data_IF_472754748478
#
_entry.id   IF_472754748478
#
_cell.length_a   1.000
_cell.length_b   1.000
_cell.length_c   1.000
_cell.angle_alpha   90.00
_cell.angle_beta   90.00
_cell.angle_gamma   90.00
#
_symmetry.space_group_name_H-M   'P 1'
#
loop_
_entity.id
_entity.type
_entity.pdbx_description
1 polymer ?
#
# COMPACT_ATOMS: atom_id res chain seq x y z
N UNK A 1 35.47 -11.95 -39.89
CA UNK A 1 35.62 -10.61 -39.90
C UNK A 1 34.68 -10.62 -41.40
N UNK A 2 33.00 -9.98 -41.39
CA UNK A 2 32.60 -9.29 -42.46
C UNK A 2 31.80 -8.37 -41.24
N UNK A 3 32.01 -7.00 -41.30
CA UNK A 3 31.45 -6.04 -40.83
C UNK A 3 30.22 -5.26 -41.69
N UNK A 4 29.04 -5.50 -41.26
CA UNK A 4 27.54 -4.29 -41.79
C UNK A 4 27.39 -3.95 -40.74
N UNK A 5 26.49 -2.47 -41.19
CA UNK A 5 26.31 -1.52 -40.74
C UNK A 5 25.42 -1.34 -39.88
N UNK A 6 24.85 -1.17 -38.67
CA UNK A 6 24.26 0.09 -38.12
C UNK A 6 22.83 0.35 -39.30
N UNK A 7 21.53 0.11 -38.62
CA UNK A 7 20.56 0.52 -38.45
C UNK A 7 19.50 1.21 -37.02
N UNK A 8 19.44 1.97 -36.71
CA UNK A 8 18.32 2.40 -35.68
C UNK A 8 17.32 2.24 -35.71
N UNK A 9 16.79 1.98 -35.28
CA UNK A 9 15.30 1.35 -34.58
C UNK A 9 14.44 1.89 -34.03
N UNK A 10 14.03 2.89 -33.69
CA UNK A 10 13.00 3.49 -32.55
C UNK A 10 12.01 2.53 -32.49
N UNK A 11 12.28 1.56 -31.22
CA UNK A 11 11.13 0.69 -31.01
C UNK A 11 9.58 1.54 -30.26
N UNK A 12 8.88 1.83 -31.09
CA UNK A 12 7.41 2.27 -30.67
C UNK A 12 6.51 1.14 -30.54
N UNK A 13 6.73 1.17 -29.50
CA UNK A 13 5.26 0.18 -28.45
C UNK A 13 3.49 0.90 -29.14
N UNK A 14 3.12 0.36 -29.86
CA UNK A 14 1.64 0.95 -29.84
C UNK A 14 0.90 0.27 -28.67
N UNK A 15 0.57 1.64 -27.92
CA UNK A 15 -0.86 0.46 -26.56
C UNK A 15 -1.94 0.64 -27.85
N UNK A 16 -2.61 -0.31 -27.91
CA UNK A 16 -3.62 -0.98 -28.33
C UNK A 16 -4.89 -0.79 -27.24
N UNK A 17 -5.35 0.76 -27.31
CA UNK A 17 -7.01 0.65 -26.58
C UNK A 17 -7.78 -0.64 -26.33
N UNK A 18 -8.28 -1.06 -25.44
CA UNK A 18 -9.18 -1.93 -25.37
C UNK A 18 -9.62 -1.73 -24.29
N UNK A 19 -11.48 -2.10 -24.90
CA UNK A 19 -12.44 -1.62 -24.16
C UNK A 19 -12.60 -1.85 -22.86
N UNK A 20 -13.76 -0.36 -22.48
CA UNK A 20 -14.66 -0.70 -21.30
C UNK A 20 -15.28 -1.98 -20.82
N UNK A 21 -15.35 -3.16 -20.21
CA UNK A 21 -15.83 -4.18 -19.53
C UNK A 21 -16.81 -3.53 -18.14
N UNK A 22 -17.76 -4.16 -18.05
CA UNK A 22 -18.90 -3.74 -17.18
C UNK A 22 -18.33 -4.15 -15.74
N UNK A 23 -18.54 -2.96 -14.41
CA UNK A 23 -18.65 -3.04 -13.32
C UNK A 23 -19.86 -3.94 -12.81
N UNK A 24 -19.18 -5.03 -12.09
CA UNK A 24 -19.76 -5.78 -11.37
C UNK A 24 -19.39 -5.99 -10.17
N UNK A 25 -19.83 -5.10 -9.49
CA UNK A 25 -19.99 -4.93 -7.79
C UNK A 25 -19.57 -6.21 -6.86
N UNK A 26 -18.83 -6.96 -6.96
CA UNK A 26 -18.35 -8.39 -5.83
C UNK A 26 -18.62 -7.72 -4.61
N UNK A 27 -19.61 -8.17 -4.12
CA UNK A 27 -20.51 -8.02 -2.64
C UNK A 27 -19.41 -9.17 -1.61
N UNK A 28 -18.48 -8.54 -1.14
CA UNK A 28 -18.14 -10.13 0.10
C UNK A 28 -19.15 -9.98 0.96
N UNK A 29 -19.67 -11.58 1.36
CA UNK A 29 -20.62 -11.68 2.41
C UNK A 29 -19.20 -12.72 3.27
N UNK A 30 -18.93 -11.95 4.11
CA UNK A 30 -18.38 -12.65 5.12
C UNK A 30 -19.11 -13.35 6.01
N UNK A 31 -18.97 -14.43 6.22
CA UNK A 31 -20.04 -15.73 6.94
C UNK A 31 -19.45 -15.50 8.32
N UNK A 32 -19.54 -14.98 9.39
CA UNK A 32 -19.74 -15.23 10.90
C UNK A 32 -20.09 -16.53 11.30
N UNK A 33 -19.25 -17.02 11.59
CA UNK A 33 -19.62 -18.16 12.85
C UNK A 33 -19.12 -17.68 13.76
N UNK A 34 -19.92 -17.37 15.16
CA UNK A 34 -20.25 -17.08 16.11
C UNK A 34 -18.92 -18.22 17.52
N UNK A 35 -18.24 -17.37 18.04
CA UNK A 35 -18.18 -17.61 19.29
C UNK A 35 -18.53 -17.05 20.39
N UNK A 36 -19.08 -17.90 21.02
CA UNK A 36 -19.70 -17.22 22.87
C UNK A 36 -18.95 -16.94 23.98
N UNK A 37 -19.34 -16.19 24.57
CA UNK A 37 -18.42 -15.36 25.54
C UNK A 37 -17.77 -16.26 26.66
N UNK A 38 -16.82 -15.84 27.00
CA UNK A 38 -16.39 -16.20 28.64
C UNK A 38 -15.68 -14.93 29.02
N UNK A 39 -16.04 -14.36 30.14
CA UNK A 39 -15.45 -13.40 30.99
C UNK A 39 -14.49 -13.31 31.58
N UNK A 40 -13.80 -12.06 31.78
CA UNK A 40 -12.61 -11.70 33.07
C UNK A 40 -11.31 -12.02 32.18
N UNK A 41 -9.93 -10.78 32.55
CA UNK A 41 -10.02 -9.98 33.62
C UNK A 41 -9.27 -8.77 33.34
N UNK A 42 -9.51 -7.91 34.53
CA UNK A 42 -9.06 -6.79 34.45
C UNK A 42 -7.38 -6.58 34.15
N UNK A 43 -6.75 -5.90 33.67
CA UNK A 43 -5.05 -5.15 33.98
C UNK A 43 -5.18 -3.72 33.74
N UNK A 44 -5.06 -2.68 33.68
CA UNK A 44 -4.69 -1.67 34.16
C UNK A 44 -3.32 -1.27 34.71
N UNK A 45 -2.28 -0.80 33.53
CA UNK A 45 -1.12 -0.60 34.53
C UNK A 45 -0.41 0.40 33.71
N UNK A 46 -0.21 2.04 34.58
CA UNK A 46 -0.30 3.32 34.13
C UNK A 46 1.21 3.47 33.68
N UNK A 47 1.58 4.75 33.08
CA UNK A 47 3.00 5.12 32.89
C UNK A 47 3.18 6.50 34.28
N UNK A 48 4.15 6.50 35.00
CA UNK A 48 4.50 7.69 35.68
C UNK A 48 4.88 9.19 35.46
N UNK A 49 4.17 10.03 35.90
CA UNK A 49 4.56 11.92 35.92
C UNK A 49 5.62 11.87 36.64
N UNK A 50 6.49 12.30 36.39
CA UNK A 50 7.16 13.27 36.98
C UNK A 50 7.44 14.66 37.51
N UNK A 51 7.26 15.10 38.42
CA UNK A 51 6.95 16.30 38.75
C UNK A 51 8.03 17.10 39.44
N UNK A 52 8.83 18.08 38.89
CA UNK A 52 9.83 18.72 40.26
C UNK A 52 9.28 19.57 40.74
N UNK A 53 9.36 20.08 41.80
CA UNK A 53 8.95 21.13 42.37
C UNK A 53 10.04 21.90 42.52
N UNK A 54 9.67 23.13 42.55
CA UNK A 54 10.94 24.21 42.47
C UNK A 54 9.75 25.59 43.43
N UNK A 55 10.55 25.38 44.74
CA UNK A 55 10.05 26.56 45.70
C UNK A 55 10.65 27.70 45.57
N UNK A 56 9.29 28.96 45.32
CA UNK A 56 10.47 30.31 46.24
C UNK A 56 9.12 31.22 46.62
N UNK A 57 9.48 31.69 47.96
CA UNK A 57 8.53 32.40 48.46
C UNK A 57 9.21 34.18 48.36
N UNK A 58 7.66 34.95 48.89
CA UNK A 58 7.58 35.94 49.34
C UNK A 58 7.61 37.01 48.40
N UNK A 59 6.60 38.10 48.22
CA UNK A 59 6.07 39.62 48.73
C UNK A 59 5.20 40.14 47.79
N UNK A 60 4.22 40.73 49.07
CA UNK A 60 3.14 41.31 48.51
C UNK A 60 3.61 42.73 48.08
N UNK A 61 2.76 43.71 46.33
CA UNK A 61 2.88 44.36 46.63
C UNK A 61 1.22 44.80 45.38
N UNK A 62 0.70 45.79 45.43
CA UNK A 62 -0.55 46.11 45.33
C UNK A 62 -0.74 46.39 43.95
N UNK A 63 -2.05 46.52 43.29
CA UNK A 63 -2.36 47.36 41.99
C UNK A 63 -2.07 47.37 40.83
N UNK A 64 -3.15 46.90 40.11
CA UNK A 64 -4.04 47.34 38.78
C UNK A 64 -2.74 46.91 37.20
N UNK A 65 -2.69 46.28 36.79
CA UNK A 65 -3.69 46.22 35.33
C UNK A 65 -4.01 44.80 34.70
N UNK A 66 -4.35 44.81 33.56
CA UNK A 66 -4.84 43.60 32.68
C UNK A 66 -5.02 42.68 32.80
N UNK A 67 -5.87 41.42 33.09
CA UNK A 67 -5.83 40.29 33.02
C UNK A 67 -5.84 40.00 31.12
N UNK A 68 -4.34 39.80 31.04
CA UNK A 68 -4.70 39.14 29.58
C UNK A 68 -4.75 37.81 29.67
N UNK A 69 -5.96 38.04 28.78
CA UNK A 69 -6.61 36.06 28.75
C UNK A 69 -5.42 35.78 27.96
N UNK A 70 -4.35 34.86 27.78
CA UNK A 70 -4.23 33.84 27.27
C UNK A 70 -5.14 33.12 26.42
N UNK A 71 -5.11 33.29 25.56
CA UNK A 71 -6.31 32.60 24.91
C UNK A 71 -5.54 31.54 24.12
N UNK A 72 -5.64 30.07 24.77
CA UNK A 72 -4.73 29.06 24.36
C UNK A 72 -5.03 28.63 23.47
N UNK A 73 -4.21 28.69 22.86
CA UNK A 73 -4.52 28.43 21.12
C UNK A 73 -4.16 26.75 20.64
N UNK A 74 -5.77 26.47 20.31
CA UNK A 74 -5.88 25.06 19.75
C UNK A 74 -5.78 24.69 18.31
N UNK A 75 -4.73 24.07 17.44
CA UNK A 75 -4.59 23.92 16.26
C UNK A 75 -6.03 23.17 15.32
N UNK A 76 -6.94 23.68 14.76
CA UNK A 76 -7.43 22.93 13.75
C UNK A 76 -7.08 21.67 13.04
N UNK A 77 -8.21 20.79 12.64
CA UNK A 77 -8.11 19.55 12.27
C UNK A 77 -7.15 19.67 10.92
N UNK A 78 -7.53 21.23 10.18
CA UNK A 78 -6.74 21.19 8.62
C UNK A 78 -5.17 21.26 9.19
N UNK A 79 -4.88 22.06 10.12
CA UNK A 79 -3.52 22.38 10.49
C UNK A 79 -2.81 21.24 11.08
N UNK A 80 -3.65 20.00 11.79
CA UNK A 80 -3.42 18.56 12.27
C UNK A 80 -2.76 17.46 11.29
N UNK A 81 -3.59 18.03 9.97
CA UNK A 81 -3.68 16.96 8.56
C UNK A 81 -2.26 17.94 8.17
N UNK A 82 -1.79 18.35 8.04
CA UNK A 82 -1.14 19.59 7.42
C UNK A 82 0.33 19.05 8.20
N UNK A 83 0.50 19.22 9.22
CA UNK A 83 1.49 18.36 10.21
C UNK A 83 2.03 17.40 9.82
N UNK A 84 0.62 16.16 9.91
CA UNK A 84 0.57 14.78 9.58
C UNK A 84 1.48 14.38 7.98
N UNK A 85 0.77 14.77 7.26
CA UNK A 85 1.30 15.14 6.08
C UNK A 85 2.73 15.53 5.85
N UNK A 86 3.16 16.50 6.33
CA UNK A 86 5.01 17.07 5.83
C UNK A 86 5.59 15.28 6.91
N UNK A 87 4.99 15.44 8.24
CA UNK A 87 5.86 14.09 8.96
C UNK A 87 6.04 12.67 8.22
N UNK A 88 4.47 12.46 7.19
CA UNK A 88 4.87 11.61 6.43
C UNK A 88 5.73 11.21 5.44
N UNK A 89 5.59 12.85 4.77
CA UNK A 89 7.02 13.04 4.08
C UNK A 89 8.44 12.66 4.14
N UNK A 90 8.49 13.50 5.91
CA UNK A 90 9.79 13.63 6.21
C UNK A 90 10.39 12.55 6.47
N UNK A 91 9.35 11.47 6.93
CA UNK A 91 10.20 10.22 7.47
C UNK A 91 9.99 9.14 6.04
N UNK A 92 9.26 9.11 5.46
CA UNK A 92 8.96 8.24 3.95
C UNK A 92 9.12 8.89 2.67
N UNK A 93 9.12 10.38 2.64
CA UNK A 93 9.74 10.38 1.63
C UNK A 93 8.79 10.73 0.23
N UNK A 94 6.84 10.42 0.88
CA UNK A 94 5.89 10.34 -0.12
C UNK A 94 5.11 11.62 -0.07
N UNK A 95 4.61 12.05 -1.38
CA UNK A 95 3.64 13.31 -1.87
C UNK A 95 2.66 13.02 -2.02
N UNK A 96 1.84 13.00 -0.47
CA UNK A 96 0.63 12.85 -0.33
C UNK A 96 -0.28 14.25 -0.55
N UNK A 97 -1.07 14.13 -1.62
CA UNK A 97 -2.15 15.44 -2.32
C UNK A 97 -4.00 14.74 -2.00
N UNK A 98 -4.40 15.84 -1.65
CA UNK A 98 -5.79 15.62 -1.18
C UNK A 98 -6.20 17.31 -1.37
N UNK A 99 -7.60 17.33 -1.46
CA UNK A 99 -8.42 18.81 -2.25
C UNK A 99 -7.81 19.27 -3.47
N UNK A 100 -7.70 20.59 -3.39
CA UNK A 100 -7.22 21.01 -5.19
C UNK A 100 -5.83 20.84 -5.45
N UNK A 101 -4.65 19.73 -4.19
CA UNK A 101 -3.20 19.54 -5.13
C UNK A 101 -3.46 18.20 -5.40
N UNK A 102 -4.61 17.90 -5.39
CA UNK A 102 -4.76 16.32 -6.33
C UNK A 102 -4.32 16.84 -8.01
N UNK A 103 -3.77 15.76 -8.50
CA UNK A 103 -2.95 16.10 -10.02
C UNK A 103 -3.27 14.92 -10.95
N UNK A 104 -4.23 13.71 -10.45
CA UNK A 104 -5.18 12.60 -10.79
C UNK A 104 -5.47 13.14 -11.97
N UNK A 105 -5.59 13.20 -13.13
CA UNK A 105 -6.75 12.83 -14.17
C UNK A 105 -7.11 11.47 -15.20
N UNK A 106 -6.81 10.39 -14.57
CA UNK A 106 -7.19 9.54 -15.26
C UNK A 106 -8.92 9.13 -15.13
N UNK A 107 -9.38 8.76 -16.46
CA UNK A 107 -10.33 7.89 -17.09
C UNK A 107 -12.36 8.54 -16.11
N UNK A 108 -11.97 8.56 -15.36
CA UNK A 108 -13.31 9.51 -15.06
C UNK A 108 -12.99 10.69 -13.69
N UNK A 109 -13.35 11.26 -13.52
CA UNK A 109 -13.25 12.77 -12.46
C UNK A 109 -13.00 12.52 -11.20
N UNK A 110 -12.20 12.01 -10.96
CA UNK A 110 -11.51 11.74 -9.00
C UNK A 110 -11.29 13.34 -8.73
N UNK A 111 -12.03 13.41 -7.79
CA UNK A 111 -11.92 14.84 -7.08
C UNK A 111 -11.51 14.64 -5.52
N UNK A 112 -10.15 14.98 -5.61
CA UNK A 112 -9.64 14.96 -4.29
C UNK A 112 -10.22 15.23 -2.74
N UNK A 113 -10.41 14.62 -1.77
CA UNK A 113 -11.35 14.67 -0.83
C UNK A 113 -10.95 16.28 -0.01
N UNK A 114 -11.60 16.54 0.46
CA UNK A 114 -11.34 18.21 1.32
C UNK A 114 -12.74 17.99 2.54
N UNK A 115 -13.12 17.15 3.48
CA UNK A 115 -13.65 16.94 4.46
C UNK A 115 -12.03 16.49 5.51
N UNK A 116 -11.87 17.98 6.32
CA UNK A 116 -10.61 16.87 7.10
C UNK A 116 -10.70 16.09 8.04
N UNK A 117 -11.79 15.52 8.41
CA UNK A 117 -11.94 14.21 9.17
C UNK A 117 -11.63 13.12 8.41
N UNK A 118 -12.03 12.85 7.60
CA UNK A 118 -11.89 12.03 6.23
C UNK A 118 -10.20 12.45 6.07
N UNK A 119 -9.96 12.98 5.74
CA UNK A 119 -8.47 13.21 5.46
C UNK A 119 -7.72 12.33 6.30
N UNK A 120 -7.46 13.32 7.70
CA UNK A 120 -7.31 12.92 9.16
C UNK A 120 -7.61 11.39 9.22
N UNK A 121 -8.37 10.93 8.81
CA UNK A 121 -8.91 8.97 9.27
C UNK A 121 -7.71 8.88 8.04
N UNK A 122 -7.67 9.25 6.68
CA UNK A 122 -7.03 8.33 5.70
C UNK A 122 -5.49 8.68 5.91
N UNK A 123 -4.88 9.78 6.26
CA UNK A 123 -3.61 9.77 6.91
C UNK A 123 -3.26 9.22 7.78
N UNK A 124 -4.03 8.59 8.66
CA UNK A 124 -3.98 7.69 9.84
C UNK A 124 -3.92 6.19 9.27
N UNK A 125 -4.46 6.07 8.45
CA UNK A 125 -4.32 5.21 7.59
C UNK A 125 -2.78 4.34 6.79
N UNK A 126 -3.18 5.52 6.19
CA UNK A 126 -1.42 5.57 5.34
C UNK A 126 -0.14 5.25 5.98
N UNK A 127 -0.24 6.16 7.54
CA UNK A 127 1.22 6.12 8.34
C UNK A 127 0.84 4.62 8.61
N UNK A 128 -0.22 3.94 9.22
CA UNK A 128 -0.31 2.43 9.50
C UNK A 128 0.68 1.36 8.25
N UNK A 129 0.29 2.12 7.16
CA UNK A 129 0.32 1.04 5.96
C UNK A 129 2.44 1.58 5.48
N UNK A 130 2.65 2.56 6.00
CA UNK A 130 3.63 2.94 5.50
C UNK A 130 4.87 2.07 6.53
N UNK A 131 4.31 2.25 8.10
CA UNK A 131 5.34 2.14 9.25
C UNK A 131 5.14 0.38 8.55
N UNK A 132 4.54 -0.54 8.32
CA UNK A 132 4.90 -1.58 7.81
C UNK A 132 6.06 -2.08 7.18
N UNK A 133 6.37 -0.93 6.56
CA UNK A 133 7.42 -1.16 5.87
C UNK A 133 9.28 -0.11 6.03
N UNK A 134 10.43 -0.82 5.84
CA UNK A 134 11.93 -0.05 6.57
C UNK A 134 11.61 1.06 5.63
N UNK A 135 11.35 2.19 6.59
CA UNK A 135 11.88 3.62 5.83
C UNK A 135 12.72 3.82 4.34
N UNK A 136 14.27 3.02 4.40
CA UNK A 136 15.14 2.96 3.78
C UNK A 136 14.34 2.15 2.25
N UNK A 137 13.48 1.61 2.43
CA UNK A 137 12.50 1.05 1.26
C UNK A 137 12.29 1.97 0.31
N UNK A 138 11.61 3.03 0.81
CA UNK A 138 10.66 4.50 0.24
C UNK A 138 12.42 5.25 -0.04
N UNK A 139 13.77 5.23 0.24
CA UNK A 139 14.56 6.21 -0.45
C UNK A 139 15.29 5.26 -1.41
N UNK A 140 15.07 3.84 -1.23
CA UNK A 140 15.68 3.14 -2.45
C UNK A 140 14.52 3.40 -3.99
N UNK A 141 13.56 3.27 -3.46
CA UNK A 141 12.53 3.63 -4.96
C UNK A 141 12.61 4.96 -5.15
N UNK A 142 12.60 5.96 -4.50
CA UNK A 142 12.58 7.79 -4.91
C UNK A 142 13.86 7.91 -5.85
N UNK A 143 14.69 6.54 -5.85
CA UNK A 143 16.01 6.69 -7.02
C UNK A 143 15.34 6.98 -8.85
N UNK A 144 14.31 6.23 -8.50
CA UNK A 144 13.70 5.85 -9.71
C UNK A 144 12.14 6.61 -9.96
N UNK A 145 11.62 7.07 -8.77
CA UNK A 145 10.60 8.09 -8.87
C UNK A 145 9.88 8.89 -8.20
N UNK A 146 9.61 10.18 -7.76
CA UNK A 146 9.05 9.92 -6.26
C UNK A 146 7.88 9.25 -6.22
N UNK A 147 7.24 9.16 -5.45
CA UNK A 147 6.22 8.50 -4.83
C UNK A 147 4.77 9.37 -4.14
N UNK A 148 4.19 9.70 -5.63
CA UNK A 148 3.33 10.75 -5.13
C UNK A 148 1.63 9.64 -4.92
N UNK A 149 0.86 9.81 -4.13
CA UNK A 149 -0.29 9.37 -3.31
C UNK A 149 -1.20 10.50 -3.78
N UNK A 150 -2.28 10.20 -4.29
CA UNK A 150 -3.83 11.12 -4.49
C UNK A 150 -4.55 10.63 -3.68
N UNK A 151 -5.77 11.45 -2.58
CA UNK A 151 -6.22 10.91 -2.00
C UNK A 151 -7.93 11.39 -2.73
N UNK A 152 -8.39 10.28 -3.51
CA UNK A 152 -9.38 11.09 -4.37
C UNK A 152 -11.03 10.16 -3.17
N UNK A 153 -11.96 11.16 -3.84
CA UNK A 153 -13.19 10.93 -2.82
C UNK A 153 -13.64 9.69 -3.69
N UNK A 154 -13.86 9.66 -5.27
CA UNK A 154 -14.03 7.96 -5.58
C UNK A 154 -13.36 7.81 -6.79
N UNK A 155 -13.27 6.65 -7.13
CA UNK A 155 -12.80 6.41 -8.59
C UNK A 155 -13.96 5.40 -9.34
N UNK A 156 -14.80 5.59 -8.92
CA UNK A 156 -16.02 5.29 -9.84
C UNK A 156 -15.75 3.58 -10.11
N UNK A 157 -15.71 2.62 -8.97
CA UNK A 157 -15.38 0.78 -9.12
C UNK A 157 -14.46 0.80 -9.04
N UNK A 158 -12.90 1.23 -8.91
CA UNK A 158 -12.10 0.76 -8.36
C UNK A 158 -11.73 1.24 -6.94
N UNK A 159 -10.83 0.79 -6.52
CA UNK A 159 -10.09 1.07 -5.13
C UNK A 159 -8.68 1.86 -5.16
N UNK A 160 -8.17 1.73 -6.07
CA UNK A 160 -7.01 2.49 -6.26
C UNK A 160 -6.75 2.29 -7.80
N UNK A 161 -5.36 3.32 -8.12
CA UNK A 161 -4.68 2.90 -9.48
C UNK A 161 -3.27 3.37 -9.95
N UNK A 162 -2.39 3.09 -9.85
CA UNK A 162 -1.37 3.29 -10.24
C UNK A 162 -0.96 3.99 -12.18
N UNK A 163 -0.84 5.11 -12.21
CA UNK A 163 -0.14 5.76 -13.64
C UNK A 163 1.17 5.55 -13.47
N UNK A 164 1.40 4.85 -14.54
CA UNK A 164 3.39 5.15 -14.72
C UNK A 164 3.47 5.38 -16.26
N UNK A 165 2.75 6.44 -16.76
CA UNK A 165 2.85 6.57 -18.32
C UNK A 165 4.10 7.58 -18.38
N UNK A 166 4.17 8.30 -17.22
CA UNK A 166 5.62 8.80 -17.25
C UNK A 166 6.93 8.00 -16.38
N UNK A 167 7.49 7.30 -16.90
CA UNK A 167 8.05 6.84 -15.24
C UNK A 167 8.75 7.12 -14.63
N UNK A 168 9.52 8.47 -15.05
CA UNK A 168 9.68 9.21 -13.60
C UNK A 168 8.65 9.69 -12.63
N UNK A 169 7.68 9.95 -13.05
CA UNK A 169 6.34 10.62 -12.46
C UNK A 169 5.43 9.34 -11.87
N UNK A 170 5.21 8.64 -11.43
CA UNK A 170 4.73 7.74 -11.16
C UNK A 170 3.35 7.86 -9.65
N UNK A 171 2.58 7.60 -10.36
CA UNK A 171 1.23 8.30 -9.19
C UNK A 171 0.13 7.14 -8.67
N UNK A 172 0.61 7.15 -7.80
CA UNK A 172 -0.61 6.65 -7.10
C UNK A 172 -2.02 7.14 -6.76
N UNK A 173 -3.20 6.43 -7.21
CA UNK A 173 -4.60 7.18 -6.57
C UNK A 173 -5.59 6.31 -6.08
N UNK A 174 -5.92 6.55 -4.82
CA UNK A 174 -6.83 5.75 -3.67
C UNK A 174 -7.79 6.59 -3.63
N UNK A 175 -9.06 5.43 -3.80
CA UNK A 175 -10.80 6.27 -3.35
C UNK A 175 -10.34 6.02 -2.28
N UNK A 176 -11.41 6.97 -1.70
CA UNK A 176 -11.24 7.12 -0.28
C UNK A 176 -12.77 7.05 0.31
N UNK A 177 -13.65 6.94 -0.60
CA UNK A 177 -15.10 6.12 -0.41
C UNK A 177 -14.90 4.97 -0.03
N UNK A 178 -13.82 4.25 0.35
CA UNK A 178 -13.95 2.58 0.68
C UNK A 178 -14.15 2.33 1.77
N UNK A 179 -14.03 1.16 2.90
CA UNK A 179 -13.42 1.02 3.86
C UNK A 179 -12.86 0.74 4.11
N UNK A 180 -11.93 0.71 5.21
CA UNK A 180 -10.56 1.54 6.02
C UNK A 180 -10.04 0.03 5.60
N UNK A 181 -10.65 -1.57 5.17
CA UNK A 181 -9.59 -2.74 4.79
C UNK A 181 -9.42 -2.23 3.30
N UNK A 182 -10.06 -2.02 2.05
CA UNK A 182 -10.23 -2.17 1.02
C UNK A 182 -9.45 -0.84 0.91
N UNK A 183 -9.03 0.21 1.19
CA UNK A 183 -8.36 1.23 1.33
C UNK A 183 -6.91 0.67 1.70
N UNK A 184 -6.62 -0.18 2.78
CA UNK A 184 -5.28 -0.63 3.42
C UNK A 184 -5.07 -1.74 2.31
N UNK A 185 -5.84 -2.56 1.74
CA UNK A 185 -5.38 -3.51 0.38
C UNK A 185 -5.27 -2.30 -0.83
N UNK A 186 -5.61 -1.65 -1.19
CA UNK A 186 -5.39 -0.91 -2.01
C UNK A 186 -3.80 0.01 -2.23
N UNK A 187 -3.79 0.22 -1.12
CA UNK A 187 -2.63 1.14 -0.83
C UNK A 187 -1.39 0.11 -1.51
N UNK A 188 -0.96 -1.18 -0.68
CA UNK A 188 -0.27 -2.42 -0.64
C UNK A 188 -0.23 -2.59 -2.51
N UNK A 189 -1.65 -2.81 -3.01
CA UNK A 189 -1.39 -3.44 -3.97
C UNK A 189 -1.29 -2.28 -4.91
N UNK A 190 -1.28 -1.20 -5.00
CA UNK A 190 -0.72 0.40 -5.72
C UNK A 190 0.77 0.52 -5.54
N UNK A 191 0.82 0.15 -4.74
CA UNK A 191 2.33 0.16 -4.02
C UNK A 191 3.40 -0.78 -4.74
N UNK A 192 2.75 -1.97 -4.74
CA UNK A 192 3.25 -3.01 -5.60
C UNK A 192 3.50 -2.67 -7.30
N UNK A 193 2.46 -1.80 -7.44
CA UNK A 193 2.40 -2.06 -9.00
C UNK A 193 3.56 -0.78 -9.32
N UNK A 194 3.73 0.22 -8.20
CA UNK A 194 5.01 1.37 -8.39
C UNK A 194 6.19 0.37 -8.19
N UNK A 195 6.14 -0.64 -7.34
CA UNK A 195 7.61 -1.04 -7.63
C UNK A 195 8.05 -2.01 -8.71
N UNK A 196 6.76 -2.66 -9.61
CA UNK A 196 6.74 -3.44 -10.30
C UNK A 196 7.70 -2.23 -11.48
N UNK A 197 7.03 -1.55 -11.93
CA UNK A 197 7.09 -0.16 -12.73
C UNK A 197 8.19 0.19 -12.84
N UNK A 198 9.25 0.23 -11.17
CA UNK A 198 10.47 0.24 -11.17
C UNK A 198 11.33 -0.41 -11.54
N UNK A 199 10.77 -1.78 -11.23
CA UNK A 199 11.45 -3.00 -12.05
C UNK A 199 11.34 -2.89 -13.45
N UNK A 200 10.32 -2.87 -13.98
CA UNK A 200 10.67 -3.18 -15.41
C UNK A 200 11.21 -1.82 -16.35
N UNK A 201 10.86 -1.09 -16.11
CA UNK A 201 11.69 0.44 -16.73
C UNK A 201 13.17 0.26 -16.37
N UNK A 202 13.58 -0.49 -15.40
CA UNK A 202 15.13 -0.15 -15.49
C UNK A 202 16.13 -1.55 -14.81
N UNK A 203 15.73 -2.46 -15.23
CA UNK A 203 16.17 -3.81 -15.72
C UNK A 203 16.34 -4.55 -16.72
N UNK A 204 17.07 -4.75 -17.30
CA UNK A 204 16.90 -5.41 -18.81
C UNK A 204 16.43 -7.31 -18.72
N UNK A 205 16.38 -7.74 -17.66
CA UNK A 205 15.57 -8.85 -17.09
C UNK A 205 14.48 -9.09 -16.51
N UNK A 206 14.38 -7.86 -16.24
CA UNK A 206 13.02 -6.98 -15.35
C UNK A 206 11.56 -8.76 -15.69
N UNK A 207 11.27 -8.74 -17.10
CA UNK A 207 10.27 -9.72 -17.76
C UNK A 207 10.47 -11.26 -17.37
N UNK A 208 11.70 -11.90 -17.30
CA UNK A 208 12.06 -12.75 -16.97
C UNK A 208 11.64 -13.16 -15.54
N UNK A 209 12.19 -12.35 -14.56
CA UNK A 209 12.27 -12.30 -13.39
C UNK A 209 10.39 -12.22 -12.69
N UNK A 210 10.13 -11.14 -13.32
CA UNK A 210 8.09 -11.41 -12.62
C UNK A 210 7.51 -11.88 -13.73
N UNK A 211 7.23 -11.32 -14.72
CA UNK A 211 6.49 -11.99 -15.96
C UNK A 211 6.33 -13.86 -15.92
N UNK A 212 7.27 -14.24 -15.18
CA UNK A 212 7.47 -15.49 -15.78
C UNK A 212 7.53 -16.76 -14.42
N UNK A 213 6.33 -17.47 -14.11
CA UNK A 213 6.20 -17.83 -12.87
C UNK A 213 5.53 -19.75 -13.21
N UNK A 214 6.41 -20.56 -12.34
CA UNK A 214 5.95 -22.20 -12.71
C UNK A 214 4.90 -22.47 -11.22
N UNK A 215 4.43 -21.84 -11.08
CA UNK A 215 3.57 -21.94 -9.79
C UNK A 215 2.31 -21.68 -10.05
N UNK A 216 1.66 -20.99 -11.12
CA UNK A 216 0.51 -20.41 -11.67
C UNK A 216 -0.02 -21.57 -12.56
N UNK A 217 -0.98 -21.67 -12.47
CA UNK A 217 -2.30 -22.17 -13.47
C UNK A 217 -2.47 -21.16 -14.21
N UNK A 218 -1.79 -21.03 -15.40
CA UNK A 218 -2.26 -19.89 -16.07
C UNK A 218 -3.45 -20.28 -17.32
N UNK A 219 -3.98 -21.71 -17.01
CA UNK A 219 -5.46 -21.60 -17.75
C UNK A 219 -6.55 -20.98 -16.76
N UNK A 220 -6.46 -21.00 -15.48
CA UNK A 220 -7.88 -19.78 -14.96
C UNK A 220 -7.45 -18.37 -15.28
N UNK A 221 -6.94 -17.86 -15.78
CA UNK A 221 -6.89 -15.99 -16.28
C UNK A 221 -7.95 -16.26 -16.87
N UNK A 222 -8.83 -14.94 -16.31
CA UNK A 222 -9.81 -14.66 -17.10
C UNK A 222 -11.08 -14.93 -16.39
N UNK A 223 -11.03 -16.31 -15.69
CA UNK A 223 -12.43 -16.85 -15.05
C UNK A 223 -12.76 -15.80 -13.96
N UNK A 224 -14.05 -16.22 -13.83
CA UNK A 224 -15.21 -15.32 -12.44
C UNK A 224 -15.43 -15.84 -11.78
N UNK A 225 -14.56 -17.28 -11.36
CA UNK A 225 -14.91 -18.35 -9.97
C UNK A 225 -14.04 -17.96 -9.51
N UNK A 226 -14.48 -19.02 -8.26
CA UNK A 226 -13.26 -19.30 -7.24
C UNK A 226 -12.35 -20.00 -7.60
N UNK A 227 -12.62 -20.77 -8.38
CA UNK A 227 -11.63 -22.33 -9.06
C UNK A 227 -9.67 -21.47 -8.58
N UNK A 228 -9.01 -22.63 -7.69
CA UNK A 228 -7.66 -21.74 -7.61
C UNK A 228 -7.18 -20.94 -7.20
N UNK A 229 -8.22 -20.16 -6.59
CA UNK A 229 -8.21 -19.11 -5.59
C UNK A 229 -8.01 -19.80 -4.14
N UNK A 230 -7.50 -18.83 -3.27
CA UNK A 230 -7.47 -19.01 -1.65
C UNK A 230 -8.64 -19.46 -0.96
N UNK A 231 -10.05 -18.71 -2.24
CA UNK A 231 -11.39 -19.00 -1.58
C UNK A 231 -12.31 -20.08 -1.84
N UNK A 232 -11.80 -21.24 -3.13
CA UNK A 232 -12.01 -22.05 -3.18
C UNK A 232 -12.17 -23.21 -1.87
N UNK A 233 -13.21 -23.43 -1.23
CA UNK A 233 -12.86 -24.14 -0.64
C UNK A 233 -13.15 -25.83 -0.54
N UNK A 234 -12.70 -26.29 -1.84
CA UNK A 234 -12.86 -27.80 -2.02
C UNK A 234 -11.56 -27.82 -2.57
N UNK A 235 -10.53 -26.94 -3.09
CA UNK A 235 -9.56 -26.98 -2.89
C UNK A 235 -8.77 -27.15 -1.99
N UNK A 236 -7.46 -27.97 -1.83
CA UNK A 236 -6.37 -28.18 -0.92
C UNK A 236 -5.48 -26.70 -0.91
N UNK A 237 -4.92 -26.64 -0.03
CA UNK A 237 -3.33 -25.56 -0.33
C UNK A 237 -2.69 -25.67 -1.38
N UNK A 238 -2.57 -26.34 -2.07
CA UNK A 238 -1.20 -26.74 -2.82
C UNK A 238 -1.94 -27.13 -4.38
N UNK A 239 -3.66 -26.56 -4.26
CA UNK A 239 -4.14 -26.03 -6.18
C UNK A 239 -4.54 -25.15 -5.81
N UNK A 240 -4.23 -23.64 -4.80
CA UNK A 240 -4.44 -22.55 -4.59
C UNK A 240 -3.55 -21.88 -5.44
N UNK A 241 -3.59 -21.04 -6.45
CA UNK A 241 -2.91 -20.42 -7.29
C UNK A 241 -3.22 -18.78 -7.27
N UNK A 242 -4.11 -18.31 -6.59
CA UNK A 242 -4.62 -16.71 -6.83
C UNK A 242 -5.44 -16.80 -5.61
N UNK A 243 -4.85 -15.51 -4.87
CA UNK A 243 -5.65 -14.90 -3.95
C UNK A 243 -6.95 -14.36 -4.01
N UNK A 244 -7.66 -13.88 -5.17
CA UNK A 244 -8.82 -13.56 -5.06
C UNK A 244 -9.12 -14.15 -6.87
N UNK A 245 -10.30 -13.86 -7.07
CA UNK A 245 -10.88 -14.16 -8.23
C UNK A 245 -10.51 -12.50 -9.44
N UNK A 246 -9.98 -11.67 -8.56
CA UNK A 246 -9.18 -10.19 -9.03
C UNK A 246 -8.22 -10.82 -9.77
N UNK A 247 -7.16 -11.17 -8.82
CA UNK A 247 -6.07 -11.89 -9.20
C UNK A 247 -6.33 -12.73 -10.35
N UNK A 248 -7.27 -13.16 -11.31
CA UNK A 248 -7.51 -14.13 -12.17
C UNK A 248 -7.50 -13.10 -13.35
N UNK A 249 -7.36 -11.78 -13.13
CA UNK A 249 -7.53 -10.74 -14.14
C UNK A 249 -6.76 -10.88 -15.28
N UNK A 250 -5.32 -11.14 -15.11
CA UNK A 250 -3.62 -11.46 -15.32
C UNK A 250 -2.68 -11.34 -14.34
N UNK A 251 -1.51 -11.49 -15.17
CA UNK A 251 -0.09 -12.08 -14.76
C UNK A 251 -0.39 -10.09 -13.77
N UNK A 252 -0.13 -9.91 -14.01
CA UNK A 252 0.54 -8.30 -13.29
C UNK A 252 -0.58 -7.93 -11.85
N UNK A 253 -1.97 -8.11 -11.87
CA UNK A 253 -3.03 -8.18 -10.76
C UNK A 253 -2.65 -8.66 -9.75
N UNK A 254 -2.24 -10.45 -10.21
CA UNK A 254 -2.05 -11.74 -9.75
C UNK A 254 -0.80 -11.02 -8.77
N UNK A 255 0.21 -10.46 -9.06
CA UNK A 255 1.37 -10.52 -8.37
C UNK A 255 0.83 -9.03 -7.32
N UNK A 256 0.18 -8.01 -7.79
CA UNK A 256 -0.33 -6.94 -7.01
C UNK A 256 -1.12 -7.39 -5.58
N UNK A 257 -2.20 -8.42 -6.30
CA UNK A 257 -3.42 -8.51 -5.30
C UNK A 257 -2.60 -9.89 -4.30
N UNK A 258 -1.19 -11.09 -4.68
CA UNK A 258 -0.64 -11.54 -3.74
C UNK A 258 0.25 -10.67 -2.61
N UNK A 259 0.78 -9.70 -2.85
CA UNK A 259 1.35 -8.95 -2.33
C UNK A 259 0.33 -8.04 -1.08
N UNK A 260 -0.66 -7.19 -2.09
CA UNK A 260 -1.23 -6.91 -0.89
C UNK A 260 -1.88 -7.89 0.24
N UNK A 261 -2.26 -8.98 -0.15
CA UNK A 261 -2.30 -10.25 1.25
C UNK A 261 -1.65 -10.41 1.66
N UNK A 262 -0.13 -10.32 1.82
CA UNK A 262 0.82 -10.49 2.43
C UNK A 262 0.94 -9.08 3.39
N UNK A 263 0.63 -8.15 2.87
CA UNK A 263 0.98 -7.09 3.77
C UNK A 263 -0.33 -6.62 4.56
N UNK A 264 -1.13 -7.40 4.10
CA UNK A 264 -2.49 -7.35 5.06
C UNK A 264 -2.41 -8.00 6.56
N UNK A 265 -3.57 -7.66 7.19
CA UNK A 265 -3.46 -8.12 8.87
C UNK A 265 -3.61 -9.65 8.80
N UNK A 266 -4.42 -10.39 7.85
CA UNK A 266 -4.90 -11.83 7.70
C UNK A 266 -3.90 -12.66 6.65
N UNK A 267 -3.20 -13.35 8.08
CA UNK A 267 -2.79 -14.79 7.48
C UNK A 267 -3.45 -15.72 7.18
N UNK A 268 -3.09 -15.96 5.53
CA UNK A 268 -4.16 -17.00 5.05
C UNK A 268 -3.27 -18.81 5.22
N UNK A 269 -3.76 -19.94 5.26
CA UNK A 269 -3.56 -20.90 5.32
C UNK A 269 -2.04 -21.37 4.36
N UNK A 270 -2.43 -20.96 3.29
CA UNK A 270 -1.70 -21.32 1.93
C UNK A 270 0.29 -20.57 2.15
N UNK A 271 0.03 -19.43 3.18
CA UNK A 271 1.21 -18.67 3.12
C UNK A 271 1.94 -19.14 4.27
N UNK A 272 1.12 -19.69 5.30
CA UNK A 272 2.25 -20.60 6.25
C UNK A 272 2.95 -21.89 6.09
N UNK A 273 2.70 -21.97 4.79
CA UNK A 273 3.97 -23.13 4.73
C UNK A 273 4.48 -23.06 3.67
N UNK A 274 5.53 -23.11 3.31
CA UNK A 274 6.89 -22.80 2.74
C UNK A 274 7.06 -23.23 0.86
N UNK A 275 5.75 -24.04 0.53
CA UNK A 275 5.94 -25.26 -0.29
C UNK A 275 4.22 -24.56 -1.32
N UNK A 276 3.81 -23.67 -0.80
CA UNK A 276 2.78 -23.87 -1.70
C UNK A 276 2.89 -22.82 -2.93
N UNK A 277 2.06 -22.74 -3.65
CA UNK A 277 2.23 -22.16 -4.83
C UNK A 277 2.07 -20.74 -4.60
N UNK A 278 0.98 -20.46 -3.42
CA UNK A 278 0.61 -18.79 -3.18
C UNK A 278 2.08 -18.43 -2.59
N UNK A 279 3.00 -19.12 -1.45
CA UNK A 279 4.26 -18.65 -0.94
C UNK A 279 5.56 -19.06 -2.06
N UNK A 280 5.36 -19.69 -2.56
CA UNK A 280 6.72 -19.90 -3.65
C UNK A 280 6.76 -18.58 -4.65
N UNK A 281 5.28 -18.02 -5.08
CA UNK A 281 5.28 -16.63 -6.04
C UNK A 281 6.18 -15.49 -4.82
N UNK A 282 5.41 -15.59 -4.09
CA UNK A 282 5.91 -14.78 -3.01
C UNK A 282 7.08 -14.27 -2.83
N UNK A 283 7.97 -16.04 -2.67
CA UNK A 283 9.28 -15.66 -2.24
C UNK A 283 10.21 -15.06 -3.56
N UNK A 284 9.53 -15.37 -4.49
CA UNK A 284 10.16 -15.07 -6.12
C UNK A 284 9.92 -13.72 -6.21
N UNK A 285 8.68 -12.75 -5.78
CA UNK A 285 8.11 -11.81 -5.98
C UNK A 285 9.33 -10.64 -4.93
N UNK A 286 9.84 -11.30 -3.69
CA UNK A 286 10.58 -10.83 -2.91
C UNK A 286 12.07 -10.99 -3.42
N UNK A 287 12.29 -11.60 -4.11
CA UNK A 287 13.43 -11.51 -4.99
C UNK A 287 14.20 -10.59 -6.35
N UNK A 288 12.54 -10.19 -6.39
CA UNK A 288 12.69 -9.30 -7.95
C UNK A 288 12.35 -7.38 -6.76
N UNK A 289 11.34 -7.37 -5.78
CA UNK A 289 11.91 -6.66 -5.34
C UNK A 289 13.12 -5.83 -4.77
N UNK A 290 13.82 -6.67 -4.38
CA UNK A 290 15.28 -6.64 -3.44
C UNK A 290 16.39 -6.24 -4.92
N UNK A 291 16.06 -6.51 -6.64
CA UNK A 291 16.60 -5.49 -7.40
C UNK A 291 16.72 -4.10 -7.28
N UNK A 292 15.58 -3.35 -7.16
CA UNK A 292 15.41 -2.20 -7.07
C UNK A 292 15.37 -1.68 -5.84
N UNK A 293 15.62 -2.29 -4.63
CA UNK A 293 15.73 -2.12 -2.80
C UNK A 293 17.18 -2.62 -2.56
N UNK A 294 18.27 -1.97 -3.03
CA UNK A 294 19.76 -2.46 -2.46
C UNK A 294 20.11 -2.38 -0.91
N UNK A 295 19.21 -2.11 -0.46
CA UNK A 295 19.09 -1.98 1.33
C UNK A 295 18.89 -3.25 1.80
N UNK A 296 17.42 -4.03 0.95
CA UNK A 296 17.12 -5.04 1.50
C UNK A 296 18.31 -6.33 0.93
N UNK A 297 19.03 -5.84 0.32
CA UNK A 297 19.82 -7.27 -0.08
C UNK A 297 20.68 -7.75 0.98
N UNK A 298 20.49 -7.44 2.23
CA UNK A 298 21.26 -8.09 3.08
C UNK A 298 20.13 -9.62 3.46
N UNK A 299 18.75 -9.81 3.31
CA UNK A 299 17.62 -10.63 3.59
C UNK A 299 18.16 -11.66 2.93
N UNK A 300 17.58 -12.74 3.52
CA UNK A 300 17.74 -14.42 2.80
C UNK A 300 17.01 -14.53 1.30
N UNK A 301 17.24 -14.73 0.62
CA UNK A 301 16.76 -15.38 -0.51
C UNK A 301 15.30 -15.63 -0.41
N UNK A 302 14.29 -15.04 -0.96
CA UNK A 302 12.87 -15.44 -0.74
C UNK A 302 12.13 -14.30 0.18
N UNK A 303 12.96 -13.36 1.08
CA UNK A 303 12.36 -13.12 2.28
C UNK A 303 12.61 -11.17 1.85
N UNK A 304 11.54 -10.65 3.07
CA UNK A 304 11.33 -9.46 3.27
C UNK A 304 11.01 -9.02 4.89
N UNK A 305 11.84 -8.12 4.95
CA UNK A 305 11.46 -7.50 6.51
C UNK A 305 10.23 -7.79 7.15
N UNK A 306 9.14 -7.31 6.17
CA UNK A 306 8.09 -7.36 6.80
C UNK A 306 7.47 -8.39 6.91
N UNK A 307 8.06 -9.77 6.13
CA UNK A 307 7.22 -10.83 6.69
C UNK A 307 7.35 -11.72 7.87
N UNK A 308 7.98 -11.01 8.34
CA UNK A 308 8.40 -11.70 9.88
C UNK A 308 7.09 -11.86 11.00
N UNK A 309 6.17 -10.55 10.39
CA UNK A 309 4.21 -11.14 10.82
C UNK A 309 3.86 -12.12 11.00
N UNK A 310 4.66 -13.26 10.12
CA UNK A 310 4.27 -14.83 9.67
C UNK A 310 4.68 -15.82 10.77
N UNK A 311 5.85 -15.42 11.81
CA UNK A 311 5.93 -16.43 12.49
C UNK A 311 5.35 -16.95 13.83
N UNK A 312 4.71 -17.78 13.74
CA UNK A 312 3.73 -18.57 14.85
C UNK A 312 5.27 -19.53 15.91
#
# INVERSE_FOLDING_TARGET
>A
MYIYNNKSGLFRTFHRTMCVLSVSTVLFSLSACSKADIAGDTFSSPLPAQSRDISTDYTTATESDEAVSETEYVPTRAELNAVTRERLHDIYGVNILYGSDVTWSYGTSGTGITSDELIASRLSLLEDCLSQYPVVLFSDLREYSPITINLIDSLGGADGYTDANDPKSIQLALSCSNSELYFTLAFHHELFHFIEYCIMNNFDNAAELINTDEFTDVSLYGTDNYSGTIYDTDADIYSQYFTSIYGKTNRLEDRAELFSYYMGYTVKECMKYPDTPITLKMKKLADAIRLCCPSLSGYPQGTLPWEEKLTY
#
